data_IF_254541010024
#
_entry.id   IF_254541010024
#
_cell.length_a   1.000
_cell.length_b   1.000
_cell.length_c   1.000
_cell.angle_alpha   90.00
_cell.angle_beta   90.00
_cell.angle_gamma   90.00
#
_symmetry.space_group_name_H-M   'P 1'
#
loop_
_entity.id
_entity.type
_entity.pdbx_description
1 polymer ?
#
# COMPACT_ATOMS: atom_id res chain seq x y z
N UNK A 1 -9.77 6.15 -13.65
CA UNK A 1 -9.61 6.75 -12.33
C UNK A 1 -10.88 7.49 -12.34
N UNK A 2 -11.90 8.04 -12.84
CA UNK A 2 -13.10 8.70 -11.86
C UNK A 2 -13.96 7.94 -11.30
N UNK A 3 -14.67 6.55 -12.29
CA UNK A 3 -14.66 5.62 -11.34
C UNK A 3 -14.39 5.18 -10.21
N UNK A 4 -12.92 4.78 -10.14
CA UNK A 4 -12.84 4.36 -8.65
C UNK A 4 -12.48 5.28 -7.82
N UNK A 5 -12.19 6.83 -8.08
CA UNK A 5 -12.23 8.18 -7.17
C UNK A 5 -13.76 8.51 -6.91
N UNK A 6 -14.97 8.40 -7.33
CA UNK A 6 -15.94 8.54 -6.90
C UNK A 6 -16.57 7.41 -6.49
N UNK A 7 -16.32 5.81 -6.47
CA UNK A 7 -16.03 4.98 -4.87
C UNK A 7 -15.32 5.09 -3.92
N UNK A 8 -14.75 6.17 -3.79
CA UNK A 8 -13.67 6.63 -2.66
C UNK A 8 -12.50 5.76 -2.73
N UNK A 9 -12.24 4.90 -3.79
CA UNK A 9 -11.10 3.77 -3.49
C UNK A 9 -9.62 5.10 -3.57
N UNK A 10 -8.60 4.83 -2.28
CA UNK A 10 -7.53 5.29 -1.68
C UNK A 10 -6.42 5.19 -3.08
N UNK A 11 -5.91 4.04 -3.39
CA UNK A 11 -4.71 3.86 -4.31
C UNK A 11 -4.75 3.05 -5.37
N UNK A 12 -3.64 2.96 -5.95
CA UNK A 12 -3.60 1.77 -6.95
C UNK A 12 -2.13 0.93 -6.32
N UNK A 13 -2.04 -0.51 -6.95
CA UNK A 13 -1.03 -1.22 -6.03
C UNK A 13 -1.61 -2.46 -7.45
N UNK A 14 -0.15 -3.85 -7.23
CA UNK A 14 -0.46 -4.95 -8.28
C UNK A 14 -0.68 -5.88 -7.48
N UNK A 15 -0.48 -6.23 -6.07
CA UNK A 15 -0.58 -7.34 -5.46
C UNK A 15 -1.58 -7.83 -4.76
N UNK A 16 -2.09 -6.79 -3.77
CA UNK A 16 -2.93 -6.77 -2.54
C UNK A 16 -4.41 -7.80 -2.76
N UNK A 17 -4.34 -7.64 -3.97
CA UNK A 17 -5.98 -8.46 -4.56
C UNK A 17 -5.61 -9.61 -4.54
N UNK A 18 -4.38 -10.21 -4.96
CA UNK A 18 -3.89 -11.51 -5.05
C UNK A 18 -3.42 -11.97 -3.75
N UNK A 19 -3.00 -11.53 -2.89
CA UNK A 19 -2.46 -11.74 -1.53
C UNK A 19 -3.60 -12.19 -0.91
N UNK A 20 -4.71 -10.86 -0.74
CA UNK A 20 -5.64 -10.87 0.55
C UNK A 20 -6.61 -11.99 0.63
N UNK A 21 -7.05 -12.03 -0.97
CA UNK A 21 -8.13 -13.44 -1.80
C UNK A 21 -7.28 -14.40 -1.34
N UNK A 22 -5.94 -15.10 -1.49
CA UNK A 22 -5.43 -15.77 -1.17
C UNK A 22 -5.30 -16.54 -0.29
N UNK A 23 -4.64 -15.05 0.83
CA UNK A 23 -4.41 -15.52 2.37
C UNK A 23 -5.66 -16.03 3.18
N UNK A 24 -7.24 -15.27 3.15
CA UNK A 24 -8.40 -15.54 3.46
C UNK A 24 -8.77 -16.55 2.95
N UNK A 25 -9.16 -17.18 1.71
CA UNK A 25 -9.73 -18.34 1.39
C UNK A 25 -8.60 -19.52 1.64
N UNK A 26 -7.27 -19.23 2.23
CA UNK A 26 -6.53 -20.28 2.57
C UNK A 26 -6.61 -20.53 4.56
N UNK A 27 -7.24 -20.34 5.13
CA UNK A 27 -6.71 -19.39 6.32
C UNK A 27 -5.91 -19.05 6.87
N UNK A 28 -5.04 -18.08 6.24
CA UNK A 28 -3.98 -17.23 6.29
C UNK A 28 -4.04 -15.99 6.87
N UNK A 29 -3.61 -15.59 8.14
CA UNK A 29 -3.92 -13.78 7.90
C UNK A 29 -2.85 -13.37 7.30
N UNK A 30 -3.44 -12.12 6.67
CA UNK A 30 -2.51 -11.36 5.53
C UNK A 30 -2.68 -9.96 5.99
N UNK A 31 -2.10 -8.92 5.53
CA UNK A 31 -2.47 -7.30 5.48
C UNK A 31 -1.64 -6.70 4.37
N UNK A 32 -2.33 -5.24 4.08
CA UNK A 32 -1.08 -4.72 3.50
C UNK A 32 -0.52 -2.94 3.72
N UNK A 33 0.37 -2.92 3.81
CA UNK A 33 0.59 -1.54 3.92
C UNK A 33 1.52 -0.73 2.77
N UNK A 34 1.01 0.67 1.95
CA UNK A 34 1.49 0.72 1.04
C UNK A 34 2.20 2.57 1.49
N UNK A 35 3.47 3.15 1.26
CA UNK A 35 3.57 4.75 1.33
C UNK A 35 3.21 5.35 0.04
N UNK A 36 2.45 6.34 0.45
CA UNK A 36 2.14 6.81 -1.13
C UNK A 36 3.26 7.84 -1.67
N UNK A 37 3.52 7.38 -3.24
CA UNK A 37 4.97 8.12 -3.59
C UNK A 37 4.56 9.16 -4.41
N UNK A 38 3.44 8.81 -4.80
CA UNK A 38 2.85 9.90 -6.49
C UNK A 38 1.20 10.01 -5.54
N UNK A 39 1.27 11.25 -6.10
CA UNK A 39 -0.81 11.77 -6.50
C UNK A 39 -0.94 12.25 -7.87
N UNK A 40 -1.34 10.87 -8.53
CA UNK A 40 -2.44 10.88 -10.04
C UNK A 40 -3.19 11.98 -9.99
N UNK A 41 -3.69 12.68 -9.40
CA UNK A 41 -4.62 13.85 -9.57
C UNK A 41 -3.60 15.21 -9.96
N UNK A 42 -2.09 15.25 -9.82
CA UNK A 42 -1.03 15.83 -10.18
C UNK A 42 -0.11 15.83 -10.84
N UNK A 43 0.84 14.67 -10.85
CA UNK A 43 1.45 14.27 -11.92
C UNK A 43 2.00 12.66 -11.96
N UNK A 44 2.41 12.22 -12.82
CA UNK A 44 2.47 10.71 -12.69
C UNK A 44 4.34 10.82 -12.46
N UNK A 45 5.18 11.84 -12.43
CA UNK A 45 6.59 11.05 -11.71
C UNK A 45 6.91 11.10 -10.73
N UNK A 46 6.89 10.05 -9.74
CA UNK A 46 7.62 10.43 -8.31
C UNK A 46 8.87 11.39 -8.28
N UNK A 47 8.83 12.62 -7.07
CA UNK A 47 10.24 12.88 -6.77
C UNK A 47 11.15 11.48 -5.77
N UNK A 48 12.52 11.78 -6.05
CA UNK A 48 13.33 10.93 -5.56
C UNK A 48 13.42 11.23 -3.98
N UNK A 49 13.28 11.87 -3.83
CA UNK A 49 13.61 12.06 -1.98
C UNK A 49 12.04 11.84 -1.08
N UNK A 50 10.86 12.09 -2.06
CA UNK A 50 9.49 11.58 -1.21
C UNK A 50 9.43 10.48 -1.32
N UNK A 51 9.87 9.64 -2.75
CA UNK A 51 10.24 7.71 -2.73
C UNK A 51 11.22 7.27 -1.57
N UNK A 52 12.15 8.07 -1.12
CA UNK A 52 13.08 7.29 0.11
C UNK A 52 12.52 7.59 1.78
N UNK A 53 11.82 8.66 1.52
CA UNK A 53 11.04 8.90 2.79
C UNK A 53 9.82 8.16 3.11
N UNK A 54 9.29 7.93 2.14
CA UNK A 54 8.11 7.01 2.10
C UNK A 54 8.00 5.74 2.17
N UNK A 55 9.22 5.28 1.50
CA UNK A 55 9.82 3.54 1.77
C UNK A 55 10.44 3.63 3.27
N UNK A 56 11.04 4.41 3.88
CA UNK A 56 11.80 4.28 4.67
C UNK A 56 10.65 4.05 6.07
N UNK A 57 10.08 5.28 5.88
CA UNK A 57 8.78 5.05 6.90
C UNK A 57 7.77 3.56 7.01
N UNK A 58 7.57 3.50 5.77
CA UNK A 58 6.81 2.38 5.39
C UNK A 58 7.43 0.79 5.81
N UNK A 59 8.70 0.68 5.74
CA UNK A 59 9.41 -1.00 6.34
C UNK A 59 9.73 -0.21 8.18
N UNK A 60 9.56 0.66 8.38
CA UNK A 60 9.71 0.97 10.07
C UNK A 60 8.17 0.77 10.62
N UNK A 61 7.10 1.11 9.50
CA UNK A 61 5.81 1.03 9.85
C UNK A 61 5.51 -0.72 10.23
N UNK A 62 5.68 -1.68 9.10
CA UNK A 62 5.90 -3.31 9.07
C UNK A 62 6.41 -3.65 9.95
N UNK A 63 7.57 -3.05 10.37
CA UNK A 63 8.36 -3.89 11.30
C UNK A 63 7.61 -4.04 12.67
N UNK A 64 7.43 -2.87 12.81
CA UNK A 64 7.05 -2.45 14.20
C UNK A 64 5.23 -2.79 14.20
N UNK A 65 4.56 -3.65 13.27
CA UNK A 65 3.18 -4.41 12.85
C UNK A 65 3.12 -5.99 13.59
N UNK A 66 4.63 -6.20 12.40
CA UNK A 66 5.14 -7.54 12.73
C UNK A 66 5.42 -7.62 14.50
N UNK A 67 6.00 -6.94 15.16
CA UNK A 67 6.28 -6.99 16.37
C UNK A 67 5.24 -7.10 17.54
N UNK A 68 4.19 -6.30 16.65
CA UNK A 68 3.11 -6.35 18.02
C UNK A 68 1.92 -7.54 17.72
N UNK A 69 2.57 -8.62 16.50
CA UNK A 69 1.66 -9.99 16.07
C UNK A 69 2.74 -10.96 16.29
N UNK A 70 3.74 -10.94 17.06
CA UNK A 70 4.02 -11.60 17.68
C UNK A 70 4.13 -11.94 19.39
#
# INVERSE_FOLDING_TARGET
>A
MKEWQDMGVLNFEMESATLLTMCASSGLRAGCVAGVIINRTQKETPDHATLKEAETRSIKIVVDAARRLL
#
